data_IF_242903160652
#
_entry.id   IF_242903160652
#
_cell.length_a   1.000
_cell.length_b   1.000
_cell.length_c   1.000
_cell.angle_alpha   90.00
_cell.angle_beta   90.00
_cell.angle_gamma   90.00
#
_symmetry.space_group_name_H-M   'P 1'
#
loop_
_entity.id
_entity.type
_entity.pdbx_description
1 polymer ?
#
# COMPACT_ATOMS: atom_id res chain seq x y z
N UNK A 1 -18.10 5.66 -25.30
CA UNK A 1 -17.19 6.30 -24.32
C UNK A 1 -15.50 5.69 -25.02
N UNK A 2 -14.76 6.34 -25.42
CA UNK A 2 -12.82 6.19 -25.78
C UNK A 2 -12.47 5.85 -24.65
N UNK A 3 -12.23 4.56 -24.26
CA UNK A 3 -10.92 3.89 -23.25
C UNK A 3 -9.58 4.65 -23.28
N UNK A 4 -9.22 5.70 -22.89
CA UNK A 4 -7.87 5.89 -22.81
C UNK A 4 -7.43 4.53 -22.44
N UNK A 5 -6.40 4.26 -23.02
CA UNK A 5 -5.25 3.33 -22.98
C UNK A 5 -4.33 3.54 -21.47
N UNK A 6 -4.26 5.19 -21.01
CA UNK A 6 -3.80 5.72 -19.61
C UNK A 6 -4.63 5.96 -18.83
N UNK A 7 -4.66 5.25 -17.56
CA UNK A 7 -6.24 5.53 -16.77
C UNK A 7 -5.33 5.61 -15.38
N UNK A 8 -5.71 5.68 -14.09
CA UNK A 8 -5.60 5.67 -12.59
C UNK A 8 -4.90 4.05 -12.28
N UNK A 9 -5.83 2.89 -12.65
CA UNK A 9 -5.71 1.28 -12.95
C UNK A 9 -4.45 1.10 -13.72
N UNK A 10 -3.98 1.06 -14.86
CA UNK A 10 -2.73 0.97 -15.87
C UNK A 10 -1.73 2.08 -15.09
N UNK A 11 -1.46 3.23 -14.56
CA UNK A 11 -0.77 3.63 -13.73
C UNK A 11 -0.33 3.11 -12.68
N UNK A 12 -1.37 2.55 -11.70
CA UNK A 12 -0.70 1.71 -10.31
C UNK A 12 0.07 0.12 -11.09
N UNK A 13 -0.23 -0.24 -12.07
CA UNK A 13 -0.59 -1.57 -12.83
C UNK A 13 1.16 -0.90 -13.00
N UNK A 14 1.57 0.03 -13.49
CA UNK A 14 2.88 0.09 -14.82
C UNK A 14 4.10 0.23 -13.41
N UNK A 15 3.54 1.44 -12.59
CA UNK A 15 4.37 1.15 -11.41
C UNK A 15 5.00 -0.27 -10.79
N UNK A 16 3.91 -0.63 -10.38
CA UNK A 16 4.12 -2.23 -9.90
C UNK A 16 5.03 -3.13 -10.73
N UNK A 17 4.93 -3.13 -12.45
CA UNK A 17 5.17 -3.98 -12.92
C UNK A 17 6.89 -3.15 -13.29
N UNK A 18 6.81 -1.56 -13.47
CA UNK A 18 8.30 -1.80 -13.61
C UNK A 18 9.34 -1.49 -12.24
N UNK A 19 8.74 -1.19 -11.14
CA UNK A 19 9.80 -1.37 -9.84
C UNK A 19 9.67 -2.60 -9.73
N UNK A 20 8.67 -4.05 -9.58
CA UNK A 20 9.01 -5.03 -9.69
C UNK A 20 10.08 -5.78 -10.24
N UNK A 21 9.83 -5.44 -12.11
CA UNK A 21 10.45 -6.18 -12.89
C UNK A 21 12.00 -5.77 -12.79
N UNK A 22 11.86 -4.08 -12.62
CA UNK A 22 13.37 -3.47 -12.08
C UNK A 22 13.94 -4.52 -11.39
N UNK A 23 13.52 -4.29 -10.20
CA UNK A 23 14.82 -4.96 -8.92
C UNK A 23 14.65 -6.42 -9.08
N UNK A 24 13.66 -7.45 -9.70
CA UNK A 24 14.12 -9.00 -10.00
C UNK A 24 15.17 -8.70 -11.16
N UNK A 25 15.41 -7.90 -12.08
CA UNK A 25 16.40 -7.55 -13.27
C UNK A 25 17.58 -7.80 -12.83
N UNK A 26 17.58 -6.34 -11.50
CA UNK A 26 19.12 -6.26 -11.57
C UNK A 26 19.32 -7.51 -10.35
N UNK A 27 18.26 -8.02 -9.49
CA UNK A 27 18.92 -8.56 -8.12
C UNK A 27 19.25 -10.17 -9.12
N UNK A 28 19.07 -10.72 -10.51
CA UNK A 28 18.79 -11.78 -11.46
C UNK A 28 20.62 -11.35 -12.07
N UNK A 29 21.43 -10.40 -11.97
CA UNK A 29 22.13 -9.37 -12.47
C UNK A 29 23.37 -9.87 -11.26
N UNK A 30 23.00 -9.77 -10.36
CA UNK A 30 23.61 -9.92 -8.84
C UNK A 30 23.61 -11.39 -8.19
N UNK A 31 23.47 -12.30 -9.46
CA UNK A 31 23.15 -14.16 -9.02
C UNK A 31 22.23 -14.85 -8.08
N UNK A 32 21.58 -13.15 -7.70
CA UNK A 32 20.37 -13.84 -6.92
C UNK A 32 19.49 -14.86 -7.89
N UNK A 33 19.28 -16.27 -7.35
CA UNK A 33 18.21 -17.15 -7.89
C UNK A 33 16.93 -16.47 -7.66
N UNK A 34 15.92 -17.71 -8.75
CA UNK A 34 14.62 -17.34 -8.74
C UNK A 34 13.79 -17.70 -7.26
N UNK A 35 13.07 -17.13 -6.85
CA UNK A 35 13.32 -16.94 -5.52
C UNK A 35 11.61 -16.25 -5.04
N UNK A 36 10.81 -17.04 -4.97
CA UNK A 36 9.18 -16.98 -5.20
C UNK A 36 9.21 -15.72 -3.72
N UNK A 37 9.48 -16.23 -3.23
CA UNK A 37 9.54 -15.19 -1.76
C UNK A 37 10.14 -13.92 -1.55
N UNK A 38 11.29 -13.52 -2.59
CA UNK A 38 11.87 -12.91 -3.35
C UNK A 38 11.12 -11.78 -3.74
N UNK A 39 10.47 -12.33 -5.07
CA UNK A 39 9.39 -11.63 -5.83
C UNK A 39 7.86 -11.56 -5.34
N UNK A 40 7.52 -12.23 -4.55
CA UNK A 40 6.50 -11.65 -3.17
C UNK A 40 6.95 -10.53 -2.44
N UNK A 41 7.78 -10.21 -2.05
CA UNK A 41 8.28 -9.40 -1.08
C UNK A 41 8.72 -7.93 -1.69
N UNK A 42 9.27 -8.01 -3.34
CA UNK A 42 9.67 -7.22 -3.96
C UNK A 42 8.43 -6.55 -4.58
N UNK A 43 7.47 -7.25 -4.97
CA UNK A 43 6.00 -6.92 -5.12
C UNK A 43 5.13 -6.14 -4.11
N UNK A 44 5.28 -6.75 -2.50
CA UNK A 44 4.62 -6.14 -1.69
C UNK A 44 5.11 -4.81 -1.60
N UNK A 45 6.52 -4.60 -1.66
CA UNK A 45 7.47 -3.41 -0.57
C UNK A 45 6.97 -2.26 -1.88
N UNK A 46 7.27 -2.52 -3.18
CA UNK A 46 6.87 -1.56 -4.14
C UNK A 46 5.69 -1.24 -3.90
N UNK A 47 4.43 -2.27 -4.14
CA UNK A 47 3.14 -1.63 -3.75
C UNK A 47 2.82 -0.57 -2.57
N UNK A 48 3.77 -1.08 -0.90
CA UNK A 48 3.83 -0.42 -0.20
C UNK A 48 4.43 1.04 -0.21
N UNK A 49 5.55 1.24 -1.13
CA UNK A 49 6.06 2.18 -1.51
C UNK A 49 4.81 2.97 -2.47
N UNK A 50 4.36 3.06 -3.07
CA UNK A 50 3.34 3.61 -3.73
C UNK A 50 2.24 3.85 -2.90
N UNK A 51 1.91 3.10 -2.17
CA UNK A 51 0.65 3.80 -0.75
C UNK A 51 1.19 4.17 0.07
N UNK A 52 2.44 4.07 0.22
CA UNK A 52 2.79 5.48 1.44
C UNK A 52 3.07 6.58 1.09
N UNK A 53 3.64 6.80 -0.73
CA UNK A 53 3.58 7.87 -1.32
C UNK A 53 1.79 8.27 -1.45
N UNK A 54 0.86 7.95 -1.73
CA UNK A 54 -0.34 8.18 -1.76
C UNK A 54 -1.08 8.94 -0.19
N UNK A 55 0.08 8.07 0.82
CA UNK A 55 -0.68 8.03 2.26
C UNK A 55 0.11 9.85 2.55
N UNK A 56 0.96 10.12 2.20
CA UNK A 56 2.15 11.38 2.47
C UNK A 56 1.02 12.36 1.78
N UNK A 57 -0.17 12.23 0.80
CA UNK A 57 -0.99 12.78 -0.29
C UNK A 57 -2.06 12.60 0.62
N UNK A 58 -2.50 11.94 1.04
CA UNK A 58 -3.44 12.17 2.17
C UNK A 58 -3.59 12.97 3.27
N UNK A 59 -1.86 13.10 3.62
CA UNK A 59 -2.18 14.35 5.20
C UNK A 59 -2.23 15.55 4.46
N UNK A 60 -1.17 15.44 3.12
CA UNK A 60 -0.90 16.78 2.18
C UNK A 60 -2.42 17.27 1.99
N UNK A 61 -3.50 16.62 1.46
CA UNK A 61 -4.49 17.09 1.04
C UNK A 61 -5.73 16.67 1.82
N UNK A 62 -5.48 16.46 3.13
CA UNK A 62 -7.13 16.29 4.07
C UNK A 62 -8.00 17.52 3.78
N UNK A 63 -7.89 19.00 3.75
CA UNK A 63 -8.84 19.51 3.35
C UNK A 63 -9.85 19.29 1.98
N UNK A 64 -9.38 19.19 0.79
CA UNK A 64 -9.44 19.07 -0.23
C UNK A 64 -10.20 17.67 -0.23
N UNK A 65 -9.76 16.26 0.53
CA UNK A 65 -10.25 14.98 0.69
C UNK A 65 -11.46 15.33 1.28
N UNK A 66 -11.60 15.86 2.54
CA UNK A 66 -12.98 16.13 2.81
C UNK A 66 -14.11 17.31 2.30
N UNK A 67 -13.83 18.22 1.36
CA UNK A 67 -14.57 18.51 0.34
C UNK A 67 -15.41 17.72 -0.90
N UNK A 68 -13.98 17.10 -1.56
CA UNK A 68 -14.56 16.14 -1.89
C UNK A 68 -15.73 15.13 -2.10
N UNK A 69 -15.42 14.06 -0.76
CA UNK A 69 -16.17 13.19 -0.24
C UNK A 69 -17.06 13.44 0.02
N UNK A 70 -17.46 15.04 0.65
CA UNK A 70 -18.99 15.46 0.59
C UNK A 70 -20.26 15.33 -1.13
N UNK A 71 -19.03 16.02 -2.04
CA UNK A 71 -19.44 15.68 -3.33
C UNK A 71 -19.77 14.33 -3.75
N UNK A 72 -18.91 13.58 -3.59
CA UNK A 72 -18.72 12.37 -4.02
C UNK A 72 -20.21 11.74 -3.14
N UNK A 73 -20.17 11.55 -1.68
CA UNK A 73 -21.38 10.97 -0.92
C UNK A 73 -22.43 11.29 -1.58
N UNK A 74 -23.16 12.67 -1.89
CA UNK A 74 -24.20 12.89 -2.62
C UNK A 74 -24.38 12.06 -3.97
N UNK A 75 -23.63 12.24 -4.36
CA UNK A 75 -23.16 11.82 -6.08
C UNK A 75 -23.75 10.20 -6.32
N UNK A 76 -23.05 9.06 -5.26
CA UNK A 76 -22.86 8.27 -5.34
C UNK A 76 -23.73 7.31 -3.93
N UNK A 77 -24.47 7.82 -3.08
CA UNK A 77 -25.02 7.42 -2.54
C UNK A 77 -25.17 6.01 -2.55
N UNK A 78 -25.16 4.74 -1.99
CA UNK A 78 -25.81 3.30 -2.30
C UNK A 78 -25.01 2.82 -3.59
N UNK A 79 -24.30 3.31 -4.51
CA UNK A 79 -23.34 2.90 -5.33
C UNK A 79 -21.77 3.41 -5.17
N UNK A 80 -21.50 3.08 -4.06
CA UNK A 80 -19.76 3.44 -3.38
C UNK A 80 -18.99 2.78 -4.48
N UNK A 81 -18.91 1.23 -4.82
CA UNK A 81 -18.54 0.70 -5.36
C UNK A 81 -18.30 1.45 -6.97
N UNK A 82 -19.46 1.74 -7.54
CA UNK A 82 -19.32 2.73 -8.48
C UNK A 82 -18.52 3.91 -9.18
N UNK A 83 -17.70 4.28 -7.31
CA UNK A 83 -17.47 5.50 -7.46
C UNK A 83 -15.80 4.77 -7.45
N UNK A 84 -15.51 3.91 -6.90
CA UNK A 84 -14.13 3.50 -7.44
C UNK A 84 -13.87 2.85 -8.40
N UNK A 85 -14.93 1.90 -9.29
CA UNK A 85 -15.00 2.62 -10.74
C UNK A 85 -14.49 3.36 -11.33
N UNK A 86 -15.15 4.43 -11.19
CA UNK A 86 -14.89 6.04 -11.86
C UNK A 86 -13.72 6.27 -11.67
N UNK A 87 -12.97 5.86 -10.37
CA UNK A 87 -11.66 6.59 -10.36
C UNK A 87 -10.79 5.39 -10.81
N UNK A 88 -11.04 4.47 -10.98
CA UNK A 88 -10.21 3.47 -11.49
C UNK A 88 -9.46 3.15 -13.12
N UNK A 89 -11.07 3.60 -13.91
CA UNK A 89 -11.18 3.88 -15.09
C UNK A 89 -10.77 5.74 -15.42
N UNK A 90 -10.53 6.51 -14.53
CA UNK A 90 -10.60 7.52 -14.74
C UNK A 90 -9.20 8.06 -15.62
N UNK A 91 -9.28 8.37 -16.62
CA UNK A 91 -8.05 8.77 -17.69
C UNK A 91 -7.33 9.82 -17.17
N UNK A 92 -5.74 9.61 -17.30
CA UNK A 92 -5.07 10.39 -16.78
C UNK A 92 -3.75 10.82 -17.92
N UNK A 93 -3.21 12.06 -17.97
CA UNK A 93 -2.03 12.36 -18.57
C UNK A 93 -0.70 12.22 -18.05
N UNK A 94 0.09 11.92 -18.54
CA UNK A 94 1.39 11.85 -18.03
C UNK A 94 1.87 12.63 -16.59
N UNK A 95 1.42 13.88 -16.90
CA UNK A 95 1.50 15.03 -15.82
C UNK A 95 0.40 14.90 -14.55
N UNK A 96 -0.87 14.29 -14.88
CA UNK A 96 -1.52 14.29 -13.73
C UNK A 96 -1.19 13.04 -13.04
N UNK A 97 -0.65 11.95 -14.01
CA UNK A 97 -0.25 10.70 -12.87
C UNK A 97 1.39 11.29 -11.70
N UNK A 98 1.58 12.40 -11.91
CA UNK A 98 2.52 12.94 -10.83
C UNK A 98 1.81 13.81 -10.00
N UNK A 99 0.33 14.20 -9.98
CA UNK A 99 -0.24 15.32 -9.78
C UNK A 99 -0.30 14.82 -8.60
N UNK A 100 -0.19 15.21 -7.39
CA UNK A 100 -0.64 14.37 -5.84
C UNK A 100 -2.05 15.01 -5.53
N UNK A 101 -2.87 16.26 -6.12
CA UNK A 101 -4.46 16.69 -6.23
C UNK A 101 -4.97 15.34 -6.84
N UNK A 102 -4.95 15.06 -7.91
CA UNK A 102 -5.40 14.10 -8.68
C UNK A 102 -5.50 12.88 -7.84
N UNK A 103 -4.18 12.13 -7.23
CA UNK A 103 -4.31 10.88 -6.17
C UNK A 103 -4.96 11.34 -4.77
N UNK A 104 -5.14 12.28 -4.52
CA UNK A 104 -6.14 12.79 -3.02
C UNK A 104 -7.41 12.43 -3.35
N UNK A 105 -8.15 12.15 -5.00
CA UNK A 105 -9.10 11.47 -5.56
C UNK A 105 -9.48 9.96 -4.72
N UNK A 106 -8.03 9.35 -4.87
CA UNK A 106 -8.48 7.86 -4.08
C UNK A 106 -9.03 7.88 -2.64
N UNK A 107 -8.52 8.78 -2.06
CA UNK A 107 -8.93 8.83 -0.19
C UNK A 107 -10.58 9.51 -0.19
N UNK A 108 -10.79 10.26 -1.29
CA UNK A 108 -12.20 10.31 -1.05
C UNK A 108 -13.25 9.79 -1.57
N UNK A 109 -13.23 8.69 -2.51
CA UNK A 109 -13.40 7.23 -2.89
C UNK A 109 -13.35 6.73 -2.16
N UNK A 110 -12.34 6.16 -1.33
CA UNK A 110 -12.18 5.12 -0.29
C UNK A 110 -13.01 6.00 0.85
N UNK A 111 -12.90 7.57 1.43
CA UNK A 111 -13.71 7.42 2.14
C UNK A 111 -15.31 7.45 2.42
N UNK A 112 -16.02 6.79 0.98
CA UNK A 112 -16.93 6.12 0.97
C UNK A 112 -17.51 5.37 1.47
N UNK A 113 -16.38 4.33 1.83
CA UNK A 113 -16.59 3.23 2.48
C UNK A 113 -16.13 3.24 3.87
N UNK A 114 -15.01 4.14 4.12
CA UNK A 114 -14.37 4.28 5.34
C UNK A 114 -14.26 5.49 5.67
N UNK A 115 -15.44 6.04 6.91
CA UNK A 115 -15.34 7.79 6.60
C UNK A 115 -14.19 8.40 7.48
N UNK A 116 -13.31 7.53 8.20
CA UNK A 116 -12.00 7.88 8.68
C UNK A 116 -10.99 8.82 7.87
N UNK A 117 -11.06 8.07 6.97
CA UNK A 117 -9.96 9.02 5.76
C UNK A 117 -10.24 10.57 5.31
N UNK A 118 -11.49 10.92 5.39
CA UNK A 118 -11.74 12.65 5.27
C UNK A 118 -11.99 13.51 6.82
N UNK A 119 -11.28 12.44 7.66
CA UNK A 119 -11.44 12.72 9.41
C UNK A 119 -9.72 12.55 9.57
N UNK A 120 -8.91 13.82 9.84
CA UNK A 120 -7.76 13.75 10.31
C UNK A 120 -7.83 14.20 12.09
N UNK A 121 -8.64 13.78 12.62
CA UNK A 121 -8.77 13.20 13.82
C UNK A 121 -8.90 11.83 13.90
N UNK A 122 -9.12 11.31 13.00
CA UNK A 122 -9.57 9.62 13.56
C UNK A 122 -7.69 8.99 13.29
N UNK A 123 -7.79 7.46 14.00
CA UNK A 123 -6.61 6.90 14.07
C UNK A 123 -6.28 6.26 12.45
N UNK A 124 -7.50 5.98 11.79
CA UNK A 124 -7.17 5.82 10.59
C UNK A 124 -6.04 6.57 9.52
N UNK A 125 -6.46 8.30 10.06
CA UNK A 125 -5.89 9.17 9.30
C UNK A 125 -4.18 9.31 9.70
N UNK A 126 -4.04 9.53 11.10
CA UNK A 126 -2.80 9.31 11.82
C UNK A 126 -1.77 7.88 11.55
N UNK A 127 -2.40 6.44 11.46
CA UNK A 127 -1.19 5.54 11.03
C UNK A 127 -1.11 5.37 9.71
N UNK A 128 -1.83 6.02 8.54
CA UNK A 128 -2.00 5.60 7.47
C UNK A 128 -0.56 6.73 7.24
N UNK A 129 -0.69 8.19 7.40
CA UNK A 129 -0.26 9.47 7.38
C UNK A 129 1.07 9.12 8.01
N UNK A 130 0.97 8.37 9.31
CA UNK A 130 2.95 7.70 9.81
C UNK A 130 3.31 7.03 8.81
N UNK A 131 2.49 5.79 8.15
CA UNK A 131 3.06 4.81 7.57
C UNK A 131 3.65 5.59 6.17
N UNK A 132 2.77 6.76 5.75
CA UNK A 132 3.49 7.39 4.26
C UNK A 132 4.94 7.71 4.89
N UNK A 133 5.48 8.31 6.28
CA UNK A 133 6.88 8.61 5.94
C UNK A 133 7.68 7.45 6.37
N UNK A 134 6.86 6.46 7.18
CA UNK A 134 7.89 5.74 8.31
C UNK A 134 8.14 4.36 7.51
N UNK A 135 7.36 3.87 6.53
CA UNK A 135 7.41 2.78 5.32
C UNK A 135 8.28 2.97 4.49
N UNK A 136 8.48 3.91 4.17
CA UNK A 136 9.12 4.38 2.72
C UNK A 136 10.82 3.58 2.59
N UNK A 137 11.72 4.18 3.79
CA UNK A 137 13.03 3.87 4.00
C UNK A 137 12.66 2.51 4.23
N UNK A 138 12.32 1.70 4.88
CA UNK A 138 12.88 0.44 5.15
C UNK A 138 11.92 -1.06 3.94
N UNK A 139 10.98 -0.25 3.47
CA UNK A 139 10.93 -0.89 1.75
C UNK A 139 12.08 -0.74 1.11
N UNK A 140 12.69 0.62 0.79
CA UNK A 140 13.84 0.52 0.32
C UNK A 140 14.78 0.07 0.25
N UNK A 141 15.23 -0.27 1.33
CA UNK A 141 16.82 -0.86 2.09
C UNK A 141 15.89 -2.48 1.71
N UNK A 142 15.14 -2.79 2.27
CA UNK A 142 14.74 -4.50 1.89
C UNK A 142 14.52 -4.61 0.46
N UNK A 143 14.03 -3.95 -0.74
CA UNK A 143 14.52 -4.18 -2.24
C UNK A 143 15.87 -3.64 -2.11
N UNK A 144 16.78 -3.28 -1.67
CA UNK A 144 17.83 -2.86 -2.00
C UNK A 144 19.11 -4.51 -1.23
N UNK A 145 18.29 -4.80 -0.73
CA UNK A 145 19.27 -5.80 0.31
C UNK A 145 18.72 -6.98 -0.77
N UNK A 146 17.66 -7.27 -1.42
CA UNK A 146 17.28 -8.31 -2.27
C UNK A 146 17.73 -8.45 -3.44
N UNK A 147 18.28 -6.66 -3.69
CA UNK A 147 19.00 -6.66 -5.39
C UNK A 147 21.02 -6.95 -4.98
N UNK A 148 20.88 -6.59 -3.68
CA UNK A 148 23.10 -6.21 -3.44
C UNK A 148 22.78 -7.24 -2.03
N UNK A 149 22.44 -8.59 -1.78
CA UNK A 149 22.43 -9.35 -0.35
C UNK A 149 23.88 -9.26 0.13
N UNK A 150 24.89 -9.36 -0.96
CA UNK A 150 26.29 -9.21 0.02
C UNK A 150 27.04 -7.81 0.35
N UNK A 151 25.73 -6.40 0.06
CA UNK A 151 26.44 -5.15 0.38
C UNK A 151 25.93 -4.41 1.81
N UNK A 152 24.80 -5.45 2.79
CA UNK A 152 23.80 -5.21 3.86
C UNK A 152 24.25 -6.10 4.84
N UNK A 153 24.53 -6.07 5.87
CA UNK A 153 24.26 -6.72 6.92
C UNK A 153 22.92 -7.39 7.36
N UNK A 154 23.14 -8.96 7.03
CA UNK A 154 21.69 -9.42 7.73
C UNK A 154 21.40 -9.21 9.02
N UNK A 155 21.95 -8.36 10.06
CA UNK A 155 21.84 -8.05 11.72
C UNK A 155 20.47 -6.34 11.12
N UNK A 156 21.21 -5.53 10.87
CA UNK A 156 20.39 -3.90 9.86
C UNK A 156 19.22 -4.38 9.42
N UNK A 157 19.09 -5.45 8.36
CA UNK A 157 18.09 -5.72 7.32
C UNK A 157 17.18 -6.16 8.06
N UNK A 158 17.50 -7.22 9.14
CA UNK A 158 16.67 -8.15 10.28
C UNK A 158 15.96 -7.43 11.20
N UNK A 159 16.74 -6.45 12.06
CA UNK A 159 16.07 -5.80 13.03
C UNK A 159 15.37 -4.74 12.22
N UNK A 160 15.68 -3.81 11.34
CA UNK A 160 14.66 -2.65 10.63
C UNK A 160 13.64 -3.04 9.84
N UNK A 161 13.69 -4.64 9.71
CA UNK A 161 12.88 -5.64 8.70
C UNK A 161 11.36 -5.65 9.69
N UNK A 162 11.94 -6.53 11.34
CA UNK A 162 11.00 -6.61 12.00
C UNK A 162 10.11 -5.31 12.55
N UNK A 163 11.09 -4.60 12.88
CA UNK A 163 10.09 -3.23 13.49
C UNK A 163 9.02 -2.48 12.35
N UNK A 164 9.79 -2.73 11.08
CA UNK A 164 8.87 -1.84 10.43
C UNK A 164 7.50 -2.73 9.97
N UNK A 165 7.55 -4.21 9.51
CA UNK A 165 6.42 -4.83 9.29
C UNK A 165 5.85 -5.14 10.55
N UNK A 166 6.40 -5.35 11.99
CA UNK A 166 5.23 -5.20 12.78
C UNK A 166 4.33 -4.21 12.95
N UNK A 167 5.26 -2.29 12.78
CA UNK A 167 4.68 -1.55 12.45
C UNK A 167 3.35 -1.42 11.35
N UNK A 168 3.30 -2.09 9.94
CA UNK A 168 2.25 -2.20 9.93
C UNK A 168 1.25 -3.47 9.87
N UNK A 169 1.78 -4.31 10.43
CA UNK A 169 0.68 -5.77 10.90
C UNK A 169 -0.36 -5.05 11.90
N UNK A 170 0.41 -4.40 13.31
CA UNK A 170 0.46 -3.73 14.25
C UNK A 170 -1.05 -2.29 13.45
N UNK A 171 -0.91 -1.55 12.71
CA UNK A 171 -1.30 -0.77 12.08
C UNK A 171 -3.00 -1.36 11.65
N UNK A 172 -2.45 -2.39 10.82
CA UNK A 172 -3.60 -2.91 10.22
C UNK A 172 -4.44 -3.69 11.16
N UNK A 173 -4.38 -3.91 12.33
CA UNK A 173 -4.62 -4.69 13.42
C UNK A 173 -5.29 -3.99 13.85
N UNK A 174 -4.92 -2.82 14.27
CA UNK A 174 -6.01 -1.66 15.02
C UNK A 174 -7.43 -1.15 14.24
N UNK A 175 -6.54 -0.80 12.67
CA UNK A 175 -7.48 -0.23 11.52
C UNK A 175 -8.56 -1.39 12.03
N UNK A 176 -8.67 -2.74 11.95
CA UNK A 176 -9.48 -3.98 12.10
C UNK A 176 -10.04 -3.26 13.10
N UNK A 177 -9.74 -3.30 14.05
CA UNK A 177 -10.19 -3.16 15.27
C UNK A 177 -11.76 -1.94 15.66
N UNK A 178 -10.71 -0.86 15.17
CA UNK A 178 -11.80 0.48 14.98
C UNK A 178 -12.45 0.46 13.94
N UNK A 179 -12.72 -0.60 12.77
CA UNK A 179 -13.58 -0.50 11.89
C UNK A 179 -14.62 -1.31 12.74
N UNK A 180 -14.43 -2.06 12.99
CA UNK A 180 -15.47 -3.36 13.58
C UNK A 180 -16.02 -2.63 14.99
N UNK A 181 -15.02 -2.02 15.74
CA UNK A 181 -15.32 -1.53 17.06
C UNK A 181 -16.75 -0.21 16.88
N UNK A 182 -16.01 0.18 15.99
CA UNK A 182 -16.85 1.78 15.13
C UNK A 182 -18.44 1.51 14.23
N UNK A 183 -18.46 0.07 14.16
CA UNK A 183 -19.46 -0.83 13.50
C UNK A 183 -19.39 -0.20 11.56
N UNK A 184 -18.84 0.37 11.00
CA UNK A 184 -18.38 1.10 10.01
C UNK A 184 -18.68 0.20 8.94
N UNK A 185 -18.78 -1.33 8.82
CA UNK A 185 -19.66 -2.25 8.08
C UNK A 185 -21.02 -2.02 8.03
N UNK A 186 -21.72 -1.23 8.91
CA UNK A 186 -23.09 -1.49 9.10
C UNK A 186 -23.58 -0.31 7.38
N UNK A 187 -24.04 -0.74 6.77
CA UNK A 187 -24.90 0.25 6.01
C UNK A 187 -24.09 -0.70 4.44
N UNK A 188 -23.21 -1.33 4.54
CA UNK A 188 -22.69 -2.16 3.11
C UNK A 188 -23.01 -3.72 2.95
N UNK A 189 -23.18 -3.57 1.64
CA UNK A 189 -23.32 -5.27 1.58
C UNK A 189 -22.02 -5.93 2.00
N UNK A 190 -22.18 -7.38 2.24
CA UNK A 190 -21.02 -8.69 2.92
C UNK A 190 -20.14 -8.57 1.89
N UNK A 191 -20.40 -8.34 0.55
CA UNK A 191 -19.72 -8.62 -0.72
C UNK A 191 -18.74 -7.25 -0.89
N UNK A 192 -19.09 -6.11 -0.27
CA UNK A 192 -18.62 -5.05 -0.39
C UNK A 192 -17.42 -5.03 0.79
N UNK A 193 -17.94 -5.42 1.87
CA UNK A 193 -16.73 -5.20 2.99
C UNK A 193 -16.01 -6.33 2.82
N UNK A 194 -16.65 -7.66 2.31
CA UNK A 194 -15.06 -8.90 2.28
C UNK A 194 -14.49 -8.49 1.52
N UNK A 195 -14.80 -7.35 -0.29
CA UNK A 195 -13.81 -7.39 -1.20
C UNK A 195 -12.91 -6.14 -0.74
N UNK A 196 -13.68 -4.79 -0.19
CA UNK A 196 -13.08 -4.23 0.02
C UNK A 196 -12.21 -3.45 1.30
N UNK A 197 -12.64 -4.38 2.46
CA UNK A 197 -11.68 -4.15 3.90
C UNK A 197 -11.27 -6.00 4.01
N UNK A 198 -11.73 -6.96 3.41
CA UNK A 198 -11.31 -8.00 3.66
C UNK A 198 -10.19 -8.35 2.87
N UNK A 199 -10.07 -8.34 1.84
CA UNK A 199 -9.21 -8.59 0.70
C UNK A 199 -8.31 -7.61 0.22
N UNK A 200 -8.99 -6.87 -0.01
CA UNK A 200 -7.64 -5.53 -0.27
C UNK A 200 -7.01 -5.53 1.20
N UNK A 201 -7.18 -5.42 2.32
CA UNK A 201 -6.45 -5.20 3.56
C UNK A 201 -5.86 -6.55 3.92
N UNK A 202 -6.15 -7.67 3.73
CA UNK A 202 -5.15 -9.34 3.37
C UNK A 202 -3.79 -9.07 3.41
N UNK A 203 -3.66 -8.25 2.43
CA UNK A 203 -2.40 -8.36 1.78
C UNK A 203 -1.09 -7.82 3.12
N UNK A 204 -1.81 -6.51 3.39
CA UNK A 204 -1.34 -6.00 4.97
C UNK A 204 -1.06 -6.79 5.95
N UNK A 205 -1.83 -8.03 6.14
CA UNK A 205 -1.43 -8.84 7.58
C UNK A 205 -0.12 -10.49 6.69
N UNK A 206 -0.80 -10.23 5.54
CA UNK A 206 0.06 -11.48 4.77
C UNK A 206 1.53 -11.27 4.88
N UNK A 207 1.91 -10.26 4.10
CA UNK A 207 3.02 -10.02 3.56
C UNK A 207 3.83 -9.42 4.77
N UNK A 208 3.70 -8.46 5.86
CA UNK A 208 4.40 -8.48 6.81
C UNK A 208 4.64 -9.44 7.85
N UNK A 209 3.88 -10.33 8.15
CA UNK A 209 4.45 -11.54 8.74
C UNK A 209 5.31 -12.18 7.79
N UNK A 210 5.21 -12.24 6.34
CA UNK A 210 6.11 -13.33 5.58
C UNK A 210 7.47 -12.30 5.70
N UNK A 211 7.70 -11.06 5.77
CA UNK A 211 8.73 -10.29 6.27
C UNK A 211 9.17 -10.70 7.62
N UNK A 212 8.25 -10.43 8.92
CA UNK A 212 9.24 -10.49 10.07
C UNK A 212 9.57 -12.25 9.88
N UNK A 213 8.72 -12.94 9.66
CA UNK A 213 9.52 -14.31 9.36
C UNK A 213 10.76 -14.63 8.76
N UNK A 214 10.88 -14.11 7.75
CA UNK A 214 12.26 -13.87 6.72
C UNK A 214 13.38 -13.24 7.25
N UNK A 215 12.63 -11.73 8.75
CA UNK A 215 13.29 -11.08 9.24
C UNK A 215 14.46 -12.13 10.10
N UNK A 216 13.50 -13.02 10.56
CA UNK A 216 13.78 -13.56 12.00
C UNK A 216 14.91 -14.84 11.54
N UNK A 217 14.85 -15.25 9.96
CA UNK A 217 15.71 -16.41 9.03
C UNK A 217 17.40 -15.38 9.14
N UNK A 218 17.06 -14.15 8.79
CA UNK A 218 17.91 -13.67 8.93
C UNK A 218 18.96 -13.41 9.92
N UNK A 219 18.42 -13.04 11.19
CA UNK A 219 18.62 -13.14 12.26
C UNK A 219 19.50 -13.95 13.03
N UNK A 220 18.74 -15.49 12.56
CA UNK A 220 18.89 -16.24 13.31
C UNK A 220 20.29 -16.74 12.82
N UNK A 221 20.28 -17.08 11.03
CA UNK A 221 21.60 -17.43 10.60
C UNK A 221 22.49 -16.95 10.04
N UNK A 222 22.29 -15.38 10.37
CA UNK A 222 23.43 -14.66 10.40
C UNK A 222 23.72 -14.39 8.61
N UNK A 223 22.91 -14.48 7.87
CA UNK A 223 23.47 -14.27 6.57
C UNK A 223 21.99 -13.95 5.65
N UNK A 224 22.14 -13.60 4.78
CA UNK A 224 21.13 -13.07 3.55
C UNK A 224 20.75 -14.58 3.05
N UNK A 225 21.13 -15.51 3.10
CA UNK A 225 20.31 -16.79 2.44
C UNK A 225 19.21 -16.97 1.89
N UNK A 226 17.92 -16.37 2.69
CA UNK A 226 16.67 -16.55 2.40
C UNK A 226 16.34 -16.12 1.21
N UNK A 227 17.41 -14.73 0.90
CA UNK A 227 17.05 -14.06 0.02
C UNK A 227 17.59 -15.01 -1.83
N UNK A 228 18.28 -16.00 -1.26
CA UNK A 228 19.06 -16.67 -2.50
C UNK A 228 17.93 -18.23 -2.44
#
# INVERSE_FOLDING_TARGET
>A
MAFSIFNVGTAIGLWLVITTGGCLYVSSKNGVESNIWVTLMLFFNNLNLFIAICEIILGKHIMLIKSDYKKLKEKYEGREVSACWAFLFMPLTLAQALDGRIWSKMWSTYALMDPSYQNHESFGFFIDVGNGYSTIPPNLLWNYAMMFPHQVSPLWVGCIGIASYWQILYGTIIYFLSYMFNQRYKGFPLTHVMGFVGVSNGIWFFFPLLGIAMSVCMLRDGNMSIFQ
#
